data_IF_417096965478
#
_entry.id   IF_417096965478
#
_cell.length_a   1.000
_cell.length_b   1.000
_cell.length_c   1.000
_cell.angle_alpha   90.00
_cell.angle_beta   90.00
_cell.angle_gamma   90.00
#
_symmetry.space_group_name_H-M   'P 1'
#
loop_
_entity.id
_entity.type
_entity.pdbx_description
1 polymer ?
#
# COMPACT_ATOMS: atom_id res chain seq x y z
N UNK A 1 32.60 -2.01 -7.55
CA UNK A 1 32.62 -0.69 -8.43
C UNK A 1 30.98 -0.25 -6.84
N UNK A 2 30.44 -0.99 -6.60
CA UNK A 2 29.07 -0.10 -6.34
C UNK A 2 29.62 0.06 -4.94
N UNK A 3 30.49 -0.40 -3.64
CA UNK A 3 30.74 -0.76 -2.59
C UNK A 3 31.45 0.62 -2.37
N UNK A 4 32.43 0.70 -3.35
CA UNK A 4 33.63 1.84 -3.76
C UNK A 4 32.53 3.35 -4.20
N UNK A 5 31.72 3.30 -4.67
CA UNK A 5 31.02 4.24 -4.91
C UNK A 5 29.86 5.08 -3.54
N UNK A 6 29.47 3.75 -3.29
CA UNK A 6 28.96 3.83 -2.01
C UNK A 6 29.85 4.98 -0.81
N UNK A 7 31.31 4.65 -0.71
CA UNK A 7 31.73 5.11 0.05
C UNK A 7 32.55 6.55 -0.46
N UNK A 8 33.14 6.63 -1.68
CA UNK A 8 33.04 7.65 -1.97
C UNK A 8 31.74 8.58 -2.00
N UNK A 9 30.60 8.38 -2.17
CA UNK A 9 29.64 9.66 -1.77
C UNK A 9 29.26 9.50 -0.42
N UNK A 10 29.59 8.73 0.37
CA UNK A 10 29.31 8.44 1.93
C UNK A 10 28.12 7.99 1.95
N UNK A 11 27.57 7.25 1.55
CA UNK A 11 26.85 6.06 1.98
C UNK A 11 26.57 4.84 2.13
N UNK A 12 26.38 4.79 3.46
CA UNK A 12 26.40 3.63 4.00
C UNK A 12 25.33 2.58 3.67
N UNK A 13 25.84 1.52 2.65
CA UNK A 13 24.91 0.60 2.00
C UNK A 13 24.00 -0.39 2.34
N UNK A 14 24.46 -0.17 4.24
CA UNK A 14 23.62 -0.98 4.76
C UNK A 14 22.29 -0.10 5.68
N UNK A 15 22.27 1.08 5.69
CA UNK A 15 20.96 1.93 6.36
C UNK A 15 20.76 3.06 5.42
N UNK A 16 21.18 3.70 4.00
CA UNK A 16 20.88 4.33 3.24
C UNK A 16 20.31 3.61 2.13
N UNK A 17 20.60 2.64 1.43
CA UNK A 17 20.10 1.82 0.50
C UNK A 17 19.04 0.81 0.06
N UNK A 18 18.46 1.25 -0.10
CA UNK A 18 16.61 0.24 0.00
C UNK A 18 16.06 -0.36 -1.25
N UNK A 19 16.68 -1.17 -1.43
CA UNK A 19 16.11 -1.63 -3.15
C UNK A 19 14.64 -2.25 -3.21
N UNK A 20 14.42 -2.07 -3.84
CA UNK A 20 12.85 -3.15 -4.30
C UNK A 20 12.56 -4.39 -4.91
N UNK A 21 12.00 -4.96 -4.19
CA UNK A 21 11.58 -6.18 -5.18
C UNK A 21 10.68 -5.99 -6.24
N UNK A 22 10.74 -6.47 -7.61
CA UNK A 22 9.97 -6.71 -9.16
C UNK A 22 8.44 -6.88 -8.50
N UNK A 23 7.46 -5.71 -8.68
CA UNK A 23 6.16 -5.97 -8.46
C UNK A 23 5.51 -7.04 -9.26
N UNK A 24 6.22 -8.02 -9.87
CA UNK A 24 5.89 -9.40 -10.22
C UNK A 24 5.78 -10.29 -9.71
N UNK A 25 6.67 -10.12 -8.63
CA UNK A 25 7.14 -10.94 -7.02
C UNK A 25 5.70 -10.83 -6.58
N UNK A 26 4.98 -11.92 -6.65
CA UNK A 26 3.88 -12.62 -5.18
C UNK A 26 4.09 -13.88 -4.41
N UNK A 27 5.23 -13.46 -3.52
CA UNK A 27 5.01 -14.69 -2.08
C UNK A 27 3.69 -14.98 -1.86
N UNK A 28 3.05 -14.34 -1.71
CA UNK A 28 1.43 -14.86 -1.22
C UNK A 28 0.97 -16.00 -2.42
N UNK A 29 1.14 -16.07 -3.39
CA UNK A 29 0.90 -16.96 -4.47
C UNK A 29 0.89 -18.41 -3.97
N UNK A 30 -0.32 -19.44 -4.31
CA UNK A 30 0.05 -20.72 -3.95
C UNK A 30 -0.09 -21.58 -4.59
N UNK A 31 -0.18 -21.12 -6.22
CA UNK A 31 0.23 -22.02 -7.29
C UNK A 31 1.54 -22.63 -7.34
N UNK A 32 1.90 -23.77 -7.61
CA UNK A 32 3.40 -24.28 -7.16
C UNK A 32 4.44 -23.31 -8.02
N UNK A 33 4.15 -23.34 -9.39
CA UNK A 33 5.00 -23.00 -10.46
C UNK A 33 5.27 -21.40 -10.59
N UNK A 34 4.17 -20.58 -9.86
CA UNK A 34 4.38 -19.20 -9.57
C UNK A 34 4.85 -18.78 -8.46
N UNK A 35 4.37 -19.75 -7.10
CA UNK A 35 5.06 -19.47 -5.88
C UNK A 35 6.06 -19.79 -5.95
N UNK A 36 6.90 -20.76 -7.00
CA UNK A 36 8.40 -21.51 -7.17
C UNK A 36 9.28 -20.28 -7.78
N UNK A 37 8.46 -19.79 -8.62
CA UNK A 37 9.26 -18.40 -9.44
C UNK A 37 9.15 -16.89 -8.76
N UNK A 38 8.23 -17.02 -7.95
CA UNK A 38 8.32 -15.61 -7.15
C UNK A 38 9.20 -15.62 -6.10
N UNK A 39 9.22 -17.49 -5.53
CA UNK A 39 10.89 -17.44 -4.34
C UNK A 39 12.00 -17.45 -4.79
N UNK A 40 12.39 -17.84 -6.11
CA UNK A 40 13.59 -17.86 -7.12
C UNK A 40 13.43 -16.39 -7.22
N UNK A 41 13.09 -15.62 -7.67
CA UNK A 41 13.66 -14.33 -7.80
C UNK A 41 13.72 -13.42 -6.25
N UNK A 42 12.59 -13.56 -5.42
CA UNK A 42 13.17 -13.02 -4.26
C UNK A 42 14.36 -13.32 -3.50
N UNK A 43 15.10 -14.83 -3.39
CA UNK A 43 15.92 -15.24 -2.85
C UNK A 43 16.89 -15.11 -3.84
N UNK A 44 17.15 -14.81 -4.91
CA UNK A 44 18.44 -13.94 -5.50
C UNK A 44 18.24 -12.75 -5.00
N UNK A 45 17.43 -12.02 -5.16
CA UNK A 45 17.61 -10.44 -5.08
C UNK A 45 18.22 -10.32 -3.06
N UNK A 46 17.48 -11.41 -2.58
CA UNK A 46 18.47 -10.86 -1.00
C UNK A 46 19.81 -11.52 -0.82
N UNK A 47 20.21 -12.31 -2.02
CA UNK A 47 21.31 -13.02 -2.22
C UNK A 47 22.52 -11.64 -2.62
N UNK A 48 21.93 -11.15 -3.71
CA UNK A 48 22.30 -9.93 -4.19
C UNK A 48 22.34 -8.98 -2.96
N UNK A 49 21.61 -8.62 -2.45
CA UNK A 49 21.79 -7.46 -1.12
C UNK A 49 23.14 -7.56 -0.44
N UNK A 50 22.61 -9.30 -0.11
CA UNK A 50 23.55 -9.61 0.97
C UNK A 50 25.60 -9.53 -0.14
N UNK A 51 25.63 -9.84 -1.33
CA UNK A 51 26.63 -9.45 -1.77
C UNK A 51 26.99 -8.10 -1.72
N UNK A 52 26.19 -7.32 -1.81
CA UNK A 52 26.35 -6.04 -2.39
C UNK A 52 26.48 -5.10 -0.71
N UNK A 53 26.41 -6.11 -0.11
CA UNK A 53 26.33 -5.58 1.98
C UNK A 53 25.23 -4.22 2.19
N UNK A 54 24.23 -4.57 1.41
CA UNK A 54 22.62 -3.74 1.44
C UNK A 54 22.29 -4.48 2.67
N UNK A 55 21.28 -4.13 3.64
CA UNK A 55 21.06 -5.08 4.72
C UNK A 55 19.14 -4.37 4.57
N UNK A 56 18.83 -3.50 3.68
CA UNK A 56 17.27 -3.20 3.66
C UNK A 56 16.93 -3.55 2.34
N UNK A 57 16.31 -4.30 2.33
CA UNK A 57 14.90 -5.18 1.32
C UNK A 57 13.67 -4.99 0.85
N UNK A 58 13.23 -3.73 0.59
CA UNK A 58 12.00 -3.63 0.49
C UNK A 58 10.95 -4.09 -0.65
N UNK A 59 9.69 -4.75 -0.06
CA UNK A 59 8.70 -5.13 -1.33
C UNK A 59 7.40 -5.02 -0.91
N UNK A 60 6.43 -5.29 -1.61
CA UNK A 60 4.83 -5.49 -1.55
C UNK A 60 4.42 -6.77 -1.31
N UNK A 61 4.22 -6.79 -0.17
CA UNK A 61 3.53 -8.33 0.77
C UNK A 61 2.84 -8.82 -0.55
N UNK A 62 2.26 -8.56 -1.40
CA UNK A 62 1.57 -9.42 -2.74
C UNK A 62 0.61 -9.48 -2.20
N UNK A 63 -0.55 -10.61 -2.55
CA UNK A 63 -2.06 -10.49 -2.53
C UNK A 63 -2.46 -12.02 -2.96
N UNK A 64 -3.40 -11.88 -2.53
CA UNK A 64 -4.55 -13.39 -1.80
C UNK A 64 -5.33 -13.62 -3.34
N UNK A 65 -4.56 -12.96 -4.36
CA UNK A 65 -6.32 -14.18 -5.47
C UNK A 65 -6.01 -15.26 -5.68
N UNK A 66 -4.96 -16.21 -5.51
CA UNK A 66 -4.74 -17.56 -5.20
C UNK A 66 -5.56 -18.63 -4.33
N UNK A 67 -5.46 -17.98 -3.11
CA UNK A 67 -6.68 -18.29 -2.06
C UNK A 67 -6.99 -17.35 -1.18
N UNK A 68 -7.18 -18.15 -0.01
CA UNK A 68 -8.18 -17.43 1.07
C UNK A 68 -7.12 -16.38 1.55
N UNK A 69 -7.25 -15.46 2.01
CA UNK A 69 -6.46 -14.35 3.10
C UNK A 69 -5.60 -14.88 3.92
N UNK A 70 -6.43 -15.59 4.48
CA UNK A 70 -5.18 -16.45 6.19
C UNK A 70 -4.69 -17.96 5.41
N UNK A 71 -4.78 -18.38 3.88
CA UNK A 71 -3.51 -19.34 3.57
C UNK A 71 -2.22 -18.20 2.73
N UNK A 72 -3.05 -16.93 2.07
CA UNK A 72 -2.12 -16.15 1.93
C UNK A 72 -1.03 -15.81 2.56
N UNK A 73 -1.16 -15.03 3.64
CA UNK A 73 -0.45 -14.77 4.61
C UNK A 73 0.29 -15.68 5.34
N UNK A 74 -0.21 -17.26 5.38
CA UNK A 74 0.46 -18.66 6.06
C UNK A 74 1.77 -18.33 4.67
N UNK A 75 1.65 -18.45 3.50
CA UNK A 75 2.48 -18.90 2.35
C UNK A 75 3.19 -17.60 2.14
N UNK A 76 2.83 -16.50 2.41
CA UNK A 76 3.78 -14.91 2.64
C UNK A 76 4.96 -15.35 3.65
N UNK A 77 4.24 -15.62 4.87
CA UNK A 77 5.18 -15.72 6.31
C UNK A 77 6.39 -17.04 5.68
N UNK A 78 5.65 -18.20 5.29
CA UNK A 78 6.29 -19.49 5.39
C UNK A 78 7.70 -19.09 4.34
N UNK A 79 7.23 -18.68 3.01
CA UNK A 79 8.34 -18.13 2.17
C UNK A 79 9.49 -17.19 2.75
N UNK A 80 9.07 -16.11 3.46
CA UNK A 80 10.12 -15.12 3.99
C UNK A 80 10.79 -16.04 5.28
N UNK A 81 10.59 -17.01 6.14
CA UNK A 81 10.97 -17.59 6.73
C UNK A 81 11.92 -18.43 6.31
N UNK A 82 11.59 -19.13 5.41
CA UNK A 82 12.66 -19.77 4.46
C UNK A 82 13.78 -19.40 4.13
N UNK A 83 13.40 -18.04 3.14
CA UNK A 83 14.44 -16.99 2.80
C UNK A 83 15.43 -16.66 3.74
N UNK A 84 15.18 -16.16 4.90
CA UNK A 84 16.01 -15.73 5.95
C UNK A 84 16.39 -16.77 6.70
N UNK A 85 15.95 -18.49 6.96
CA UNK A 85 16.98 -19.33 6.85
C UNK A 85 18.05 -19.69 5.95
N UNK A 86 17.73 -18.85 4.42
CA UNK A 86 19.02 -19.21 3.85
C UNK A 86 20.21 -18.49 4.01
N UNK A 87 21.48 -19.35 4.01
CA UNK A 87 22.99 -18.79 4.29
C UNK A 87 23.28 -17.46 3.35
N UNK A 88 22.68 -17.97 2.09
CA UNK A 88 23.02 -16.78 1.10
C UNK A 88 22.45 -15.55 1.39
N UNK A 89 21.48 -15.25 2.24
CA UNK A 89 20.24 -14.25 1.95
C UNK A 89 21.26 -13.17 3.29
N UNK A 90 22.63 -13.87 4.28
CA UNK A 90 22.99 -13.12 5.25
C UNK A 90 22.31 -12.49 6.16
N UNK A 91 21.65 -11.28 6.50
CA UNK A 91 21.69 -10.35 7.21
C UNK A 91 20.52 -9.48 6.83
N UNK A 92 19.93 -9.69 5.44
CA UNK A 92 19.00 -8.65 4.83
C UNK A 92 18.05 -8.44 5.65
N UNK A 93 17.45 -7.19 6.18
CA UNK A 93 16.15 -6.84 6.60
C UNK A 93 14.92 -7.19 5.48
N UNK A 94 14.20 -7.43 5.35
CA UNK A 94 13.00 -7.96 4.20
C UNK A 94 11.84 -6.64 4.98
N UNK A 95 11.78 -5.59 4.45
CA UNK A 95 10.67 -4.49 4.62
C UNK A 95 9.35 -4.96 3.66
N UNK A 96 7.99 -4.95 4.67
CA UNK A 96 6.69 -5.13 4.18
C UNK A 96 6.75 -3.90 3.87
N UNK A 97 6.12 -3.44 2.60
CA UNK A 97 5.69 -1.93 2.25
C UNK A 97 3.95 -2.16 2.80
N UNK A 98 3.52 -0.87 3.20
CA UNK A 98 2.35 -0.81 3.35
C UNK A 98 1.81 -0.73 2.23
N UNK A 99 0.73 -0.99 1.87
CA UNK A 99 -0.15 -0.88 0.35
C UNK A 99 -1.57 0.16 0.71
N UNK A 100 -1.37 1.05 -0.70
CA UNK A 100 -2.96 1.72 -0.98
C UNK A 100 -3.75 1.39 -1.11
N UNK A 101 -4.12 -0.21 -1.61
CA UNK A 101 -5.31 -1.14 -1.57
C UNK A 101 -5.69 -1.56 -0.27
N UNK A 102 -6.99 -1.58 0.77
CA UNK A 102 -7.16 -1.77 1.92
C UNK A 102 -8.18 -2.78 1.82
N UNK A 103 -8.93 -3.08 0.75
CA UNK A 103 -9.99 -3.64 -0.16
C UNK A 103 -9.70 -4.77 -1.04
N UNK A 104 -10.08 -5.94 -0.99
CA UNK A 104 -10.15 -6.58 -2.21
C UNK A 104 -9.02 -7.84 -1.85
N UNK A 105 -8.10 -8.08 -2.89
CA UNK A 105 -7.19 -9.40 -3.05
C UNK A 105 -5.44 -8.88 -2.20
N UNK A 106 -4.98 -7.58 -2.47
CA UNK A 106 -3.99 -7.28 -1.94
C UNK A 106 -3.88 -6.73 -0.58
N UNK A 107 -2.55 -7.55 -0.27
CA UNK A 107 -2.12 -7.77 1.38
C UNK A 107 -1.54 -6.65 1.89
N UNK A 108 -1.79 -5.95 2.77
CA UNK A 108 -0.25 -5.06 3.75
C UNK A 108 -1.25 -3.30 3.21
N UNK A 109 -2.70 -3.68 2.95
CA UNK A 109 -3.74 -2.34 3.02
C UNK A 109 -3.98 -1.90 4.41
N UNK A 110 -3.83 -3.09 4.99
CA UNK A 110 -3.93 -2.58 6.37
C UNK A 110 -2.79 -2.66 7.32
N UNK A 111 -2.72 -1.83 8.83
CA UNK A 111 -1.47 -2.43 9.84
C UNK A 111 -1.59 -3.67 10.25
N UNK A 112 -2.84 -4.23 10.24
CA UNK A 112 -3.22 -5.13 11.27
C UNK A 112 -2.66 -6.55 10.70
N UNK A 113 -2.89 -6.63 9.08
CA UNK A 113 -2.50 -7.32 8.52
C UNK A 113 -0.69 -7.25 8.08
N UNK A 114 -0.17 -6.47 8.50
CA UNK A 114 1.48 -6.60 8.64
C UNK A 114 1.56 -7.03 9.66
N UNK A 115 1.07 -6.36 11.22
CA UNK A 115 1.48 -7.30 12.28
C UNK A 115 0.95 -8.41 12.21
N UNK A 116 0.18 -9.27 11.00
CA UNK A 116 -0.22 -10.82 11.04
C UNK A 116 0.61 -11.46 10.50
N UNK A 117 1.49 -10.62 9.55
CA UNK A 117 2.68 -11.25 8.93
C UNK A 117 3.75 -10.96 9.94
N UNK A 118 4.11 -10.79 9.97
CA UNK A 118 4.99 -9.93 11.50
C UNK A 118 4.70 -11.36 12.63
N UNK A 119 3.88 -11.52 13.00
CA UNK A 119 3.74 -12.43 14.14
C UNK A 119 4.13 -13.57 13.87
N UNK A 120 3.89 -14.18 12.46
CA UNK A 120 4.36 -15.36 11.86
C UNK A 120 5.61 -15.57 11.53
N UNK A 121 6.62 -14.18 11.32
CA UNK A 121 8.02 -14.38 11.21
C UNK A 121 8.51 -14.89 12.15
N UNK A 122 10.00 -16.44 12.07
CA UNK A 122 10.61 -16.90 13.30
C UNK A 122 11.62 -16.01 13.82
N UNK A 123 12.50 -15.01 13.12
CA UNK A 123 13.39 -14.20 13.13
C UNK A 123 13.00 -12.44 13.07
N UNK A 124 12.10 -12.57 14.14
CA UNK A 124 11.96 -10.89 14.19
C UNK A 124 12.92 -9.72 13.89
N UNK A 125 14.06 -10.04 14.21
CA UNK A 125 15.50 -9.10 13.79
C UNK A 125 15.31 -9.32 12.19
N UNK A 126 14.68 -10.28 11.27
CA UNK A 126 14.86 -10.14 9.97
C UNK A 126 13.37 -9.86 8.90
N UNK A 127 12.66 -9.06 10.05
CA UNK A 127 11.66 -8.46 9.33
C UNK A 127 11.33 -6.91 9.84
N UNK A 128 10.91 -5.80 8.79
CA UNK A 128 10.99 -4.42 9.07
C UNK A 128 9.38 -4.11 8.32
N UNK A 129 9.26 -3.04 8.43
CA UNK A 129 8.05 -2.17 7.64
C UNK A 129 8.82 -1.38 7.09
N UNK A 130 8.88 -0.91 5.54
CA UNK A 130 8.49 0.29 5.26
C UNK A 130 6.79 1.30 5.18
N UNK A 131 6.81 2.03 5.02
CA UNK A 131 5.94 2.95 5.20
C UNK A 131 5.48 3.50 4.05
N UNK A 132 4.98 3.48 2.86
CA UNK A 132 4.58 4.42 2.02
C UNK A 132 3.55 5.46 2.33
N UNK A 133 3.74 7.26 2.55
CA UNK A 133 3.23 8.02 2.86
C UNK A 133 1.31 8.55 1.81
N UNK A 134 1.97 8.25 0.22
CA UNK A 134 0.76 7.76 -0.37
C UNK A 134 -0.04 6.72 -0.25
N UNK A 135 0.53 5.24 0.14
CA UNK A 135 -0.14 4.11 0.44
C UNK A 135 -0.92 4.13 1.36
N UNK A 136 -0.58 4.55 2.67
CA UNK A 136 -1.38 4.27 3.98
C UNK A 136 -2.04 5.80 4.00
N UNK A 137 -2.00 7.16 2.85
CA UNK A 137 -3.42 7.96 2.93
C UNK A 137 -4.28 7.03 2.26
N UNK A 138 -3.99 6.42 0.88
CA UNK A 138 -5.01 5.79 -0.07
C UNK A 138 -5.61 5.07 0.88
N UNK A 139 -5.06 4.15 1.53
CA UNK A 139 -5.54 3.18 2.70
C UNK A 139 -6.44 3.72 3.89
N UNK A 140 -6.43 4.93 3.81
CA UNK A 140 -7.52 6.21 5.25
C UNK A 140 -6.82 6.07 6.54
N UNK A 141 -5.30 6.05 6.08
CA UNK A 141 -4.71 6.79 7.22
C UNK A 141 -4.27 8.27 7.25
N UNK A 142 -4.62 9.06 8.05
CA UNK A 142 -4.43 10.29 7.31
C UNK A 142 -3.38 11.06 7.96
N UNK A 143 -2.46 11.57 6.90
CA UNK A 143 -1.04 12.59 7.67
C UNK A 143 -1.33 14.05 7.55
N UNK A 144 -2.58 14.65 6.89
CA UNK A 144 -2.27 15.94 6.70
C UNK A 144 -2.27 16.81 7.69
N UNK A 145 -2.87 17.03 9.20
CA UNK A 145 -2.88 17.43 9.98
C UNK A 145 -1.68 16.82 11.45
N UNK A 146 -1.52 17.66 12.35
CA UNK A 146 -0.31 17.34 13.45
C UNK A 146 -0.99 15.93 14.12
N UNK A 147 -2.66 16.06 14.24
CA UNK A 147 -3.34 15.21 15.00
C UNK A 147 -3.51 14.23 14.00
N UNK A 148 -3.78 14.39 13.11
CA UNK A 148 -4.29 12.92 12.22
C UNK A 148 -2.59 12.26 11.99
N UNK A 149 -1.52 12.97 11.70
CA UNK A 149 -0.32 12.23 11.89
C UNK A 149 -0.10 11.87 13.28
N UNK A 150 -0.63 12.24 14.58
CA UNK A 150 -0.22 11.68 15.46
C UNK A 150 -0.79 10.34 15.96
N UNK A 151 -2.30 10.44 15.56
CA UNK A 151 -2.99 9.70 15.71
C UNK A 151 -2.86 7.93 14.66
N UNK A 152 -2.41 8.13 13.30
CA UNK A 152 -2.13 7.43 12.63
C UNK A 152 -0.40 6.85 12.85
N UNK A 153 0.46 7.68 13.29
CA UNK A 153 2.04 7.10 14.07
C UNK A 153 1.40 6.38 15.34
N UNK A 154 0.67 6.82 16.13
CA UNK A 154 0.35 6.34 17.38
C UNK A 154 -0.71 4.47 17.44
N UNK A 155 -1.43 4.62 16.01
CA UNK A 155 -2.25 3.29 15.35
C UNK A 155 -0.85 2.58 15.07
N UNK A 156 0.02 2.78 14.44
CA UNK A 156 0.81 2.21 13.91
C UNK A 156 1.76 1.53 14.79
N UNK A 157 1.97 2.44 15.90
CA UNK A 157 3.03 1.71 17.41
C UNK A 157 2.23 1.27 18.23
N UNK A 158 0.97 1.10 17.88
CA UNK A 158 0.23 0.51 18.81
C UNK A 158 -0.06 -1.55 18.31
N UNK A 159 -0.41 -1.37 16.55
CA UNK A 159 -0.31 -2.69 16.58
C UNK A 159 0.76 -2.93 15.84
N UNK A 160 1.93 -2.87 14.87
CA UNK A 160 2.86 -3.08 14.32
C UNK A 160 3.95 -3.16 15.79
N UNK A 161 4.46 -1.83 16.11
CA UNK A 161 5.58 -1.63 17.31
C UNK A 161 6.39 -0.41 15.74
N UNK A 162 6.75 0.36 16.54
CA UNK A 162 7.57 1.69 15.85
C UNK A 162 9.26 1.16 15.67
N UNK A 163 9.54 0.06 16.38
CA UNK A 163 10.96 -0.56 16.25
C UNK A 163 10.52 -1.16 14.51
N UNK A 164 9.54 -2.02 14.54
CA UNK A 164 9.60 -2.32 12.74
C UNK A 164 10.15 -1.26 11.79
N UNK A 165 9.82 0.22 12.21
CA UNK A 165 9.50 1.26 11.20
C UNK A 165 11.30 1.77 10.41
N UNK A 166 11.26 1.00 9.43
CA UNK A 166 12.61 0.79 8.97
C UNK A 166 12.94 1.84 7.66
N UNK A 167 12.38 2.41 6.94
CA UNK A 167 12.45 2.84 5.77
C UNK A 167 11.21 3.66 5.66
N UNK A 168 10.74 4.46 4.91
CA UNK A 168 9.94 5.80 4.21
C UNK A 168 10.06 5.50 2.60
N UNK A 169 8.46 5.45 2.01
CA UNK A 169 8.80 6.15 0.57
C UNK A 169 7.69 7.47 1.14
N UNK A 170 8.42 8.68 0.38
CA UNK A 170 7.78 10.09 0.98
C UNK A 170 7.09 10.47 -0.46
N UNK A 171 6.18 10.25 -0.74
CA UNK A 171 5.32 10.42 -1.65
C UNK A 171 3.68 10.85 -1.55
N UNK A 172 3.71 11.89 -2.18
CA UNK A 172 2.15 12.89 -2.57
C UNK A 172 1.12 11.83 -2.63
N UNK A 173 -0.17 12.35 -2.99
CA UNK A 173 -0.96 11.38 -3.53
C UNK A 173 -2.37 12.22 -3.96
N UNK A 174 -2.20 11.87 -5.45
CA UNK A 174 -2.91 12.60 -6.45
C UNK A 174 -4.16 12.09 -6.21
N UNK A 175 -4.77 11.08 -5.52
CA UNK A 175 -5.85 10.55 -5.15
C UNK A 175 -6.38 10.94 -3.75
N UNK A 176 -7.76 11.07 -3.23
CA UNK A 176 -8.30 11.85 -2.10
C UNK A 176 -8.22 10.20 -1.45
N UNK A 177 -7.92 10.77 0.10
CA UNK A 177 -8.06 9.91 1.60
C UNK A 177 -8.66 8.90 1.24
N UNK A 178 -8.38 7.53 1.46
CA UNK A 178 -9.12 6.71 1.32
C UNK A 178 -9.85 5.74 -0.04
N UNK A 179 -9.14 6.14 -1.33
CA UNK A 179 -9.33 6.15 -2.63
C UNK A 179 -9.52 4.53 -3.08
N UNK A 180 -8.19 3.96 -2.65
CA UNK A 180 -7.83 2.62 -2.79
C UNK A 180 -6.84 2.96 -3.80
N UNK A 181 -6.55 4.05 -4.07
CA UNK A 181 -5.35 4.42 -5.34
C UNK A 181 -4.18 4.54 -5.23
N UNK A 182 -3.19 4.13 -5.43
CA UNK A 182 -1.43 4.39 -6.10
C UNK A 182 -1.22 5.27 -6.76
N UNK A 183 -1.37 6.24 -6.61
CA UNK A 183 -1.28 7.15 -7.49
C UNK A 183 -0.15 8.42 -7.42
N UNK A 184 1.02 8.71 -7.17
CA UNK A 184 2.28 9.29 -6.55
C UNK A 184 1.93 10.68 -6.81
N UNK A 185 2.02 11.98 -6.27
CA UNK A 185 1.99 13.03 -6.53
C UNK A 185 3.44 13.65 -6.23
N UNK A 186 4.00 14.76 -6.94
CA UNK A 186 5.12 15.60 -6.13
C UNK A 186 4.93 15.95 -4.91
N UNK A 187 5.78 16.44 -4.29
CA UNK A 187 5.87 16.90 -2.81
C UNK A 187 5.03 17.97 -2.43
N UNK A 188 3.73 18.25 -1.77
CA UNK A 188 2.88 19.15 -0.97
C UNK A 188 1.72 19.41 -3.12
N UNK A 189 1.86 19.09 -3.53
CA UNK A 189 0.77 18.93 -4.99
C UNK A 189 -0.07 18.23 -4.71
N UNK A 190 0.04 17.15 -3.78
CA UNK A 190 -1.19 16.10 -3.86
C UNK A 190 -2.04 16.70 -2.76
N UNK A 191 -3.25 15.46 -2.38
CA UNK A 191 -4.09 15.37 -1.01
C UNK A 191 -3.51 15.39 -0.03
N UNK A 192 -2.36 14.92 0.26
CA UNK A 192 -1.14 15.31 1.14
C UNK A 192 -1.00 16.48 1.60
N UNK A 193 -0.76 17.44 0.82
CA UNK A 193 0.02 18.84 0.91
C UNK A 193 1.08 18.68 1.57
N UNK A 194 1.41 20.40 1.77
CA UNK A 194 2.73 20.46 2.33
C UNK A 194 3.00 19.70 4.04
N UNK A 195 2.06 19.99 4.78
CA UNK A 195 1.79 20.20 6.41
C UNK A 195 1.83 18.96 6.31
N UNK A 196 1.40 17.54 5.83
CA UNK A 196 1.92 16.11 5.78
C UNK A 196 3.49 16.05 5.83
N UNK A 197 3.89 16.69 5.29
CA UNK A 197 5.35 16.12 4.62
C UNK A 197 5.84 17.18 5.81
N UNK A 198 6.10 18.28 6.20
CA UNK A 198 6.49 19.07 7.85
C UNK A 198 6.11 18.30 8.96
N UNK A 199 4.82 17.15 8.91
CA UNK A 199 5.05 16.99 10.24
C UNK A 199 6.20 15.44 9.86
N UNK A 200 6.38 14.96 9.18
CA UNK A 200 6.67 13.70 9.07
C UNK A 200 8.80 14.08 9.10
N UNK A 201 9.09 15.50 8.47
CA UNK A 201 10.24 15.92 8.56
C UNK A 201 11.08 16.05 9.87
N UNK A 202 9.38 16.50 10.69
CA UNK A 202 9.80 17.00 12.14
C UNK A 202 9.77 15.92 12.77
N UNK A 203 9.28 14.53 12.89
CA UNK A 203 9.62 13.66 14.00
C UNK A 203 11.03 12.91 13.93
N UNK A 204 10.90 13.10 15.34
CA UNK A 204 12.13 12.73 15.76
C UNK A 204 12.44 11.16 15.73
N UNK A 205 11.24 10.42 15.66
CA UNK A 205 11.19 8.55 15.83
C UNK A 205 11.59 8.34 14.37
N UNK A 206 11.80 9.27 13.51
CA UNK A 206 11.92 9.30 11.72
C UNK A 206 13.68 9.37 11.92
N UNK A 207 14.43 10.03 12.38
CA UNK A 207 15.60 10.10 12.49
C UNK A 207 16.67 9.00 12.48
N UNK A 208 17.41 9.06 11.42
CA UNK A 208 18.50 7.90 10.79
C UNK A 208 17.68 7.55 9.93
N UNK A 209 16.33 7.43 9.56
CA UNK A 209 15.49 6.12 8.75
C UNK A 209 16.06 6.41 7.11
N UNK A 210 16.58 5.93 6.34
CA UNK A 210 15.79 6.41 4.47
C UNK A 210 14.68 6.34 4.30
N UNK A 211 14.48 7.84 3.71
CA UNK A 211 13.54 8.35 3.23
C UNK A 211 13.42 8.68 1.59
N UNK A 212 12.89 7.77 1.11
CA UNK A 212 13.20 7.57 -1.02
C UNK A 212 11.88 7.87 -1.30
N UNK A 213 12.17 9.24 -2.47
CA UNK A 213 10.88 9.30 -2.98
C UNK A 213 11.01 8.88 -4.73
N UNK A 214 9.56 8.11 -4.45
CA UNK A 214 9.25 7.65 -6.02
C UNK A 214 8.25 8.40 -6.19
N UNK A 215 8.34 9.78 -6.20
CA UNK A 215 7.14 11.09 -7.28
C UNK A 215 7.35 10.62 -8.75
N UNK A 216 6.93 11.14 -9.37
CA UNK A 216 6.72 10.99 -10.71
C UNK A 216 7.56 12.70 -11.34
N UNK A 217 8.40 12.23 -12.16
CA UNK A 217 9.41 13.07 -12.65
C UNK A 217 9.32 13.57 -14.15
N UNK A 218 7.77 13.02 -15.07
CA UNK A 218 7.46 13.26 -16.18
C UNK A 218 7.26 14.76 -16.00
N UNK A 219 7.83 15.36 -17.07
CA UNK A 219 7.26 17.70 -17.06
C UNK A 219 7.31 17.52 -18.63
N UNK A 220 5.74 18.81 -19.10
CA UNK A 220 5.64 18.92 -20.01
C UNK A 220 7.01 19.32 -20.89
N UNK A 221 7.22 18.66 -22.09
CA UNK A 221 8.57 18.93 -23.29
C UNK A 221 8.53 20.52 -23.21
N UNK A 222 9.63 21.34 -23.48
CA UNK A 222 9.53 22.73 -24.05
C UNK A 222 9.53 23.03 -24.96
N UNK A 223 9.41 22.16 -25.68
CA UNK A 223 9.55 21.99 -27.10
C UNK A 223 8.21 21.79 -27.65
N UNK A 224 7.17 20.73 -27.22
CA UNK A 224 6.10 20.68 -27.29
C UNK A 224 5.38 19.84 -26.39
N UNK A 225 4.53 20.54 -25.61
CA UNK A 225 3.88 20.75 -24.37
C UNK A 225 2.59 19.41 -24.88
N UNK A 226 2.48 18.92 -25.69
CA UNK A 226 1.57 17.71 -25.91
C UNK A 226 2.30 16.34 -25.12
N UNK A 227 3.59 16.57 -25.26
CA UNK A 227 4.56 14.93 -24.69
C UNK A 227 5.09 15.57 -23.64
N UNK A 228 5.26 14.88 -22.58
CA UNK A 228 6.35 14.76 -21.43
C UNK A 228 7.26 14.18 -21.62
N UNK A 229 8.90 15.05 -20.84
CA UNK A 229 10.52 14.36 -20.57
C UNK A 229 10.40 14.30 -19.34
N UNK A 230 11.32 13.14 -18.70
CA UNK A 230 11.78 13.39 -17.73
C UNK A 230 12.66 14.21 -16.92
N UNK A 231 12.21 15.19 -16.14
CA UNK A 231 12.80 15.95 -15.07
C UNK A 231 14.14 15.09 -14.14
N UNK A 232 15.20 15.44 -14.87
CA UNK A 232 16.14 14.80 -14.00
C UNK A 232 16.39 15.35 -12.62
N UNK A 233 16.36 16.45 -12.60
CA UNK A 233 16.46 17.42 -11.48
C UNK A 233 15.26 17.73 -9.97
N UNK A 234 14.20 17.16 -10.99
CA UNK A 234 13.11 17.25 -9.69
C UNK A 234 13.07 16.73 -8.47
N UNK A 235 13.87 15.32 -7.71
CA UNK A 235 14.41 15.00 -7.10
C UNK A 235 15.19 15.47 -6.42
N UNK A 236 16.18 16.35 -7.05
CA UNK A 236 16.67 16.87 -6.10
C UNK A 236 16.38 18.74 -5.49
N UNK A 237 15.29 18.91 -6.30
CA UNK A 237 14.57 20.11 -5.42
C UNK A 237 12.93 19.55 -4.69
N UNK A 238 12.93 18.52 -4.42
CA UNK A 238 12.08 17.69 -3.83
C UNK A 238 12.83 17.23 -2.67
N UNK A 239 13.98 17.01 -2.49
CA UNK A 239 14.87 16.47 -1.48
C UNK A 239 15.37 17.88 -0.55
N UNK A 240 15.72 19.04 -1.67
CA UNK A 240 15.62 20.30 -1.22
C UNK A 240 15.01 21.00 -0.45
N UNK A 241 13.38 20.81 -0.54
CA UNK A 241 11.82 21.14 -0.67
C UNK A 241 11.88 20.67 1.25
N UNK A 242 11.98 19.21 0.99
CA UNK A 242 12.16 18.50 2.58
C UNK A 242 12.85 18.84 3.79
N UNK A 243 14.03 19.07 2.71
CA UNK A 243 15.43 19.59 4.31
C UNK A 243 14.57 20.61 4.68
N UNK A 244 14.33 21.71 3.54
CA UNK A 244 13.79 22.91 4.53
C UNK A 244 12.75 23.14 5.03
N UNK A 245 11.89 21.99 4.99
CA UNK A 245 10.71 22.10 6.31
C UNK A 245 10.79 21.79 7.93
N UNK A 246 12.85 21.24 7.57
CA UNK A 246 12.82 20.50 8.98
C UNK A 246 13.07 21.63 10.11
N UNK A 247 12.32 22.31 11.13
CA UNK A 247 12.37 23.52 11.49
C UNK A 247 11.30 24.96 11.28
N UNK A 248 11.01 24.97 10.38
CA UNK A 248 10.57 25.59 9.33
C UNK A 248 8.86 25.96 10.51
N UNK A 249 8.91 27.01 10.70
CA UNK A 249 7.28 27.92 11.20
C UNK A 249 6.68 27.71 9.99
N UNK A 250 5.30 26.60 10.84
CA UNK A 250 4.14 26.76 9.78
C UNK A 250 3.19 28.05 9.53
N UNK A 251 3.22 29.15 10.78
CA UNK A 251 2.55 30.30 10.43
C UNK A 251 3.42 31.80 9.78
N UNK A 252 4.74 31.25 9.51
CA UNK A 252 5.25 31.84 8.24
C UNK A 252 5.09 32.21 7.23
N UNK A 253 5.05 33.52 6.87
CA UNK A 253 4.44 34.08 5.55
C UNK A 253 5.55 32.77 4.06
N UNK A 254 7.14 32.47 4.63
CA UNK A 254 7.04 31.72 4.23
C UNK A 254 6.39 30.06 3.46
N UNK A 255 6.16 29.59 4.58
CA UNK A 255 5.46 28.62 4.61
C UNK A 255 4.40 28.32 3.88
N UNK A 256 3.19 29.11 4.36
CA UNK A 256 1.98 29.69 3.26
C UNK A 256 2.14 30.02 2.39
N UNK A 257 3.39 30.69 1.76
CA UNK A 257 3.50 31.03 0.08
C UNK A 257 3.61 29.61 -0.83
N UNK A 258 4.23 28.94 0.74
CA UNK A 258 4.91 27.61 -0.15
C UNK A 258 3.55 26.60 -0.65
N UNK A 259 3.16 26.24 0.58
CA UNK A 259 1.77 25.71 0.46
C UNK A 259 0.85 25.84 -0.54
N UNK A 260 0.83 27.50 -0.84
CA UNK A 260 -0.57 27.76 -1.33
C UNK A 260 -0.11 27.54 -2.69
N UNK A 261 1.55 27.82 -3.49
CA UNK A 261 1.89 27.57 -4.76
C UNK A 261 2.09 26.07 -4.99
N UNK A 262 2.43 25.16 -4.11
CA UNK A 262 2.57 23.83 -4.49
C UNK A 262 0.83 23.40 -4.57
N UNK A 263 -0.09 23.54 -3.83
CA UNK A 263 -1.46 23.81 -3.78
C UNK A 263 -2.00 23.97 -4.75
N UNK A 264 -1.07 24.88 -5.63
CA UNK A 264 -2.22 25.42 -6.78
C UNK A 264 -1.14 24.26 -8.45
N UNK A 265 -0.21 24.42 -8.44
CA UNK A 265 0.73 23.43 -9.18
C UNK A 265 -0.19 22.31 -9.45
N UNK A 266 -0.78 21.34 -7.96
CA UNK A 266 -1.29 20.32 -8.37
C UNK A 266 -2.78 19.88 -8.65
N UNK A 267 -3.83 21.70 -8.69
CA UNK A 267 -4.89 21.46 -8.42
C UNK A 267 -5.11 20.75 -9.62
N UNK A 268 -5.39 20.85 -11.00
CA UNK A 268 -6.00 20.41 -12.03
C UNK A 268 -5.88 18.70 -11.87
N UNK A 269 -4.75 18.28 -11.40
CA UNK A 269 -4.38 16.92 -11.36
C UNK A 269 -5.58 16.34 -10.70
N UNK A 270 -5.59 16.98 -9.03
CA UNK A 270 -6.18 16.19 -8.06
C UNK A 270 -7.82 16.50 -8.31
N UNK A 271 -8.41 17.48 -9.51
CA UNK A 271 -9.49 17.70 -9.69
C UNK A 271 -10.20 16.23 -10.77
N UNK A 272 -9.09 16.25 -11.50
CA UNK A 272 -9.31 15.20 -12.61
C UNK A 272 -9.18 13.81 -12.36
N UNK A 273 -8.49 13.70 -10.93
CA UNK A 273 -8.54 12.22 -9.97
C UNK A 273 -9.58 12.43 -9.27
N UNK A 274 -10.28 13.73 -8.73
CA UNK A 274 -11.09 13.11 -7.45
C UNK A 274 -12.62 13.10 -8.52
N UNK A 275 -13.05 13.35 -9.64
CA UNK A 275 -13.65 12.80 -10.94
C UNK A 275 -13.50 11.60 -10.99
N UNK A 276 -12.54 11.12 -11.19
CA UNK A 276 -12.38 9.43 -11.56
C UNK A 276 -13.04 8.72 -10.36
N UNK A 277 -12.68 9.23 -9.00
CA UNK A 277 -12.72 8.46 -7.88
C UNK A 277 -14.67 8.23 -7.89
N UNK A 278 -15.18 10.00 -8.14
CA UNK A 278 -16.49 9.94 -7.59
C UNK A 278 -17.43 9.05 -8.59
N UNK A 279 -17.26 9.15 -10.12
CA UNK A 279 -17.63 8.25 -10.51
C UNK A 279 -17.14 6.75 -11.18
N UNK A 280 -16.55 6.32 -10.30
CA UNK A 280 -16.20 5.00 -9.67
C UNK A 280 -16.80 4.78 -8.48
N UNK A 281 -17.31 5.64 -7.62
CA UNK A 281 -18.37 5.39 -6.38
C UNK A 281 -19.97 5.33 -6.97
N UNK A 282 -19.81 6.40 -7.73
CA UNK A 282 -21.42 6.23 -8.04
C UNK A 282 -21.70 4.70 -9.06
N UNK A 283 -20.95 4.38 -9.62
CA UNK A 283 -20.80 2.91 -10.26
C UNK A 283 -21.05 2.00 -9.54
N UNK A 284 -20.30 1.62 -8.36
CA UNK A 284 -20.45 1.08 -7.29
C UNK A 284 -21.05 1.27 -6.79
N UNK A 285 -22.15 2.14 -6.38
CA UNK A 285 -23.22 2.53 -5.52
C UNK A 285 -24.33 2.11 -6.07
N UNK A 286 -24.30 2.36 -7.31
CA UNK A 286 -25.30 1.63 -8.41
C UNK A 286 -25.64 0.10 -8.68
N UNK A 287 -24.20 -0.45 -8.91
CA UNK A 287 -24.28 -1.79 -8.77
C UNK A 287 -24.89 -2.77 -7.44
N UNK A 288 -24.50 -2.09 -6.51
CA UNK A 288 -25.02 -2.37 -4.93
C UNK A 288 -26.81 -1.94 -4.77
N UNK A 289 -27.10 -1.07 -5.46
CA UNK A 289 -28.03 -0.81 -5.58
C UNK A 289 -29.62 -1.61 -6.55
N UNK A 290 -28.44 -2.22 -7.59
CA UNK A 290 -29.20 -2.87 -8.58
C UNK A 290 -29.45 -4.49 -8.04
N UNK A 291 -28.22 -5.00 -7.32
CA UNK A 291 -28.30 -6.27 -6.52
C UNK A 291 -29.20 -6.34 -5.65
N UNK A 292 -28.99 -5.51 -4.77
CA UNK A 292 -30.11 -5.21 -3.63
C UNK A 292 -31.82 -5.14 -4.49
N UNK A 293 -32.53 -4.86 -5.44
CA UNK A 293 -33.52 -4.98 -6.36
C UNK A 293 -33.61 -5.98 -6.84
N UNK A 294 -32.70 -6.94 -7.48
CA UNK A 294 -32.51 -8.01 -8.11
C UNK A 294 -32.92 -9.48 -6.83
N UNK A 295 -31.86 -9.18 -5.54
CA UNK A 295 -32.33 -9.91 -4.41
C UNK A 295 -33.89 -10.22 -3.68
N UNK A 296 -34.28 -8.26 -3.87
CA UNK A 296 -36.12 -8.21 -3.49
C UNK A 296 -36.73 -9.10 -4.23
N UNK A 297 -36.29 -8.81 -5.86
CA UNK A 297 -37.28 -9.55 -6.53
C UNK A 297 -37.72 -11.09 -6.99
N UNK A 298 -36.33 -11.44 -6.94
CA UNK A 298 -36.21 -13.22 -6.46
C UNK A 298 -36.62 -13.73 -5.38
N UNK A 299 -36.62 -12.90 -4.17
CA UNK A 299 -37.42 -13.44 -2.78
C UNK A 299 -39.03 -13.35 -3.07
N UNK A 300 -39.53 -12.25 -3.73
CA UNK A 300 -40.72 -11.96 -4.01
C UNK A 300 -41.28 -12.87 -5.28
N UNK A 301 -40.57 -13.38 -5.60
CA UNK A 301 -40.92 -14.57 -7.20
C UNK A 301 -40.94 -15.89 -5.96
N UNK A 302 -40.39 -16.23 -5.14
CA UNK A 302 -40.43 -17.23 -4.33
C UNK A 302 -41.61 -17.30 -3.01
N UNK A 303 -41.97 -16.10 -2.84
CA UNK A 303 -43.26 -16.14 -1.96
C UNK A 303 -44.31 -16.43 -2.51
N UNK A 304 -44.41 -15.48 -3.91
CA UNK A 304 -45.64 -16.17 -4.16
C UNK A 304 -45.56 -17.61 -5.03
N UNK A 305 -44.73 -18.34 -4.65
CA UNK A 305 -44.76 -19.56 -5.43
C UNK A 305 -45.42 -20.27 -3.59
N UNK A 306 -46.11 -20.40 -3.47
CA UNK A 306 -46.76 -21.96 -2.34
C UNK A 306 -48.19 -22.52 -2.66
N UNK A 307 -48.04 -23.33 -3.22
CA UNK A 307 -49.03 -24.37 -3.46
C UNK A 307 -50.51 -24.32 -2.99
N UNK A 308 -51.47 -24.03 -3.57
CA UNK A 308 -53.08 -23.91 -3.10
C UNK A 308 -53.14 -25.29 -2.74
N UNK A 309 -53.61 -25.19 -1.28
CA UNK A 309 -54.09 -26.68 -0.53
C UNK A 309 -55.34 -26.99 -1.36
N UNK A 310 -55.49 -28.24 -1.67
CA UNK A 310 -56.63 -29.11 -2.25
C UNK A 310 -57.86 -28.76 -1.31
N UNK A 311 -59.13 -28.68 -1.85
CA UNK A 311 -60.45 -28.80 -0.89
C UNK A 311 -60.38 -30.60 -0.82
N UNK A 312 -60.62 -31.01 0.56
CA UNK A 312 -61.33 -32.40 0.98
C UNK A 312 -62.42 -32.22 0.33
N UNK A 313 -62.61 -33.20 -0.59
CA UNK A 313 -63.80 -34.32 -0.60
C UNK A 313 -63.48 -35.46 0.23
N UNK A 314 -64.57 -36.08 0.94
CA UNK A 314 -64.77 -37.16 1.48
C UNK A 314 -65.71 -38.13 0.68
N UNK A 315 -64.85 -39.15 0.06
CA UNK A 315 -65.57 -40.66 0.17
C UNK A 315 -65.20 -42.03 0.66
N UNK A 316 -65.91 -43.05 1.54
CA UNK A 316 -65.89 -43.86 1.58
C UNK A 316 -65.26 -45.29 0.58
N UNK A 317 -64.37 -45.89 1.55
CA UNK A 317 -64.14 -47.07 0.67
C UNK A 317 -62.91 -47.98 1.31
N UNK A 318 -63.37 -49.09 1.80
CA UNK A 318 -62.72 -50.60 2.28
C UNK A 318 -61.70 -51.01 1.46
N UNK A 319 -60.66 -51.94 2.26
CA UNK A 319 -60.35 -53.14 1.76
C UNK A 319 -58.65 -53.13 1.15
N UNK A 320 -57.97 -54.04 2.41
CA UNK A 320 -57.29 -55.32 2.19
C UNK A 320 -56.12 -55.15 0.93
N UNK A 321 -54.81 -55.07 1.67
CA UNK A 321 -53.98 -56.53 1.54
C UNK A 321 -52.81 -56.22 0.63
N UNK A 322 -51.62 -56.28 2.01
CA UNK A 322 -50.98 -57.57 0.97
C UNK A 322 -49.87 -57.49 -0.60
N UNK A 323 -48.74 -57.20 -0.68
CA UNK A 323 -47.58 -57.97 0.19
C UNK A 323 -46.13 -57.03 -0.16
#
# INVERSE_FOLDING_TARGET
MFKQHCSHHKYESNKHVVPHGSYLVNLAHTDSDRAKQAYDSFADDLSRCNKLGIQLYNFHPGNAASSTREEALQQLSSQLNQAHKDPSSGTVLTLLETMAVFEGNTIGGTFEELAAIIALIDDKSRVGVCLDTCHVFAAGYDLRTPEAYADTMDKFDRVIGVSYLKALHVNDSKAPLGSGRDLHANIGTGFLGLRAFHNIMNDSRLQGLPMVLETPIDSPDPKNPKKTIDDKGLWAREIKLLESLVGMDVESEEFKQLDTELQERGRSERERVQDQVDRREEKKSAKTKTKKGGAAAVKDMFAKAKPKKGKKEESSGEGSGEE
#
